data_IF_232588353981
#
_entry.id   IF_232588353981
#
_cell.length_a   1.000
_cell.length_b   1.000
_cell.length_c   1.000
_cell.angle_alpha   90.00
_cell.angle_beta   90.00
_cell.angle_gamma   90.00
#
_symmetry.space_group_name_H-M   'P 1'
#
loop_
_entity.id
_entity.type
_entity.pdbx_description
1 polymer ?
#
# COMPACT_ATOMS: atom_id res chain seq x y z
N UNK A 1 18.44 3.67 -0.13
CA UNK A 1 18.55 3.56 -1.81
C UNK A 1 17.62 2.69 -2.45
N UNK A 2 18.00 1.36 -1.90
CA UNK A 2 17.52 0.10 -2.27
C UNK A 2 16.38 -0.59 -2.30
N UNK A 3 16.08 -0.05 -0.53
CA UNK A 3 14.42 -0.85 0.02
C UNK A 3 13.22 0.51 -0.71
N UNK A 4 13.56 1.29 -0.77
CA UNK A 4 12.73 2.31 -1.48
C UNK A 4 12.21 1.92 -3.10
N UNK A 5 12.98 1.92 -3.73
CA UNK A 5 12.92 1.53 -5.02
C UNK A 5 11.70 0.38 -5.11
N UNK A 6 12.22 -0.71 -3.68
CA UNK A 6 11.68 -1.97 -3.97
C UNK A 6 10.30 -1.91 -3.63
N UNK A 7 10.15 -0.83 -2.56
CA UNK A 7 8.53 -0.54 -1.99
C UNK A 7 7.85 0.28 -3.13
N UNK A 8 8.65 0.92 -3.87
CA UNK A 8 8.06 1.40 -4.95
C UNK A 8 7.18 0.26 -5.94
N UNK A 9 8.54 -0.50 -6.51
CA UNK A 9 8.09 -1.68 -7.54
C UNK A 9 7.10 -2.42 -6.77
N UNK A 10 7.19 -2.88 -5.42
CA UNK A 10 5.89 -3.85 -5.10
C UNK A 10 4.75 -2.60 -4.88
N UNK A 11 4.66 -1.96 -4.32
CA UNK A 11 2.85 -0.84 -4.47
C UNK A 11 3.10 -0.41 -5.99
N UNK A 12 3.62 -0.68 -7.08
CA UNK A 12 3.35 -0.02 -8.38
C UNK A 12 3.06 1.81 -8.46
N UNK A 13 3.30 2.47 -7.49
CA UNK A 13 2.94 3.96 -7.51
C UNK A 13 4.26 4.19 -6.50
N UNK A 14 4.67 5.40 -6.84
CA UNK A 14 5.58 6.86 -6.48
C UNK A 14 5.06 6.13 -4.64
N UNK A 15 6.24 6.27 -4.07
CA UNK A 15 6.61 6.54 -2.33
C UNK A 15 6.15 8.13 -2.21
N UNK A 16 4.76 7.80 -1.58
CA UNK A 16 4.26 9.04 -0.46
C UNK A 16 5.13 9.35 0.62
N UNK A 17 4.78 10.33 1.14
CA UNK A 17 5.81 10.55 2.49
C UNK A 17 5.42 9.78 3.92
N UNK A 18 4.09 9.65 3.56
CA UNK A 18 3.37 8.71 4.25
C UNK A 18 3.57 7.29 4.63
N UNK A 19 4.57 6.78 3.39
CA UNK A 19 5.53 5.39 3.53
C UNK A 19 6.94 5.88 3.86
N UNK A 20 7.79 6.89 4.27
CA UNK A 20 8.36 6.66 4.87
C UNK A 20 8.85 6.34 6.17
N UNK A 21 7.94 6.17 7.03
CA UNK A 21 8.23 5.78 7.99
C UNK A 21 8.15 3.99 7.83
N UNK A 22 7.33 3.31 6.93
CA UNK A 22 7.49 2.02 6.78
C UNK A 22 8.80 1.32 5.98
N UNK A 23 9.18 2.58 5.20
CA UNK A 23 10.89 2.02 4.27
C UNK A 23 11.96 2.53 5.68
N UNK A 24 12.20 3.39 6.25
CA UNK A 24 12.52 3.26 7.72
C UNK A 24 12.60 1.85 8.71
N UNK A 25 11.48 1.12 8.91
CA UNK A 25 11.32 -0.02 9.89
C UNK A 25 12.13 -0.74 8.55
N UNK A 26 11.41 -1.17 7.60
CA UNK A 26 12.31 -1.81 6.73
C UNK A 26 13.57 -1.70 6.42
N UNK A 27 13.86 -0.96 6.38
CA UNK A 27 15.79 -0.50 6.78
C UNK A 27 16.09 -1.12 7.52
N UNK A 28 15.93 -0.43 8.51
CA UNK A 28 16.38 -1.10 10.06
C UNK A 28 16.49 -2.58 10.48
N UNK A 29 15.33 -3.46 10.00
CA UNK A 29 15.14 -4.62 10.02
C UNK A 29 16.27 -5.50 9.50
N UNK A 30 16.18 -4.81 7.65
CA UNK A 30 16.92 -5.61 6.61
C UNK A 30 18.40 -5.52 7.33
N UNK A 31 18.81 -3.76 7.57
CA UNK A 31 20.26 -4.35 8.66
C UNK A 31 20.83 -4.81 9.93
N UNK A 32 18.87 -5.42 10.23
CA UNK A 32 19.17 -5.71 11.68
C UNK A 32 19.90 -7.38 11.02
N UNK A 33 19.10 -7.51 10.37
CA UNK A 33 19.17 -9.33 9.43
C UNK A 33 20.63 -9.52 8.63
N UNK A 34 21.54 -8.39 8.45
CA UNK A 34 22.34 -8.67 8.03
C UNK A 34 21.81 -8.53 6.02
N UNK A 35 21.13 -7.49 5.56
CA UNK A 35 20.85 -7.22 4.14
C UNK A 35 20.45 -8.70 3.09
N UNK A 36 19.77 -9.60 4.41
CA UNK A 36 18.84 -10.48 3.81
C UNK A 36 18.13 -9.87 3.17
N UNK A 37 18.03 -10.40 0.91
CA UNK A 37 16.96 -10.10 0.83
C UNK A 37 15.51 -10.47 0.76
N UNK A 38 15.54 -11.95 1.37
CA UNK A 38 14.00 -12.33 1.72
C UNK A 38 13.64 -11.53 3.52
N UNK A 39 14.35 -11.13 3.93
CA UNK A 39 13.68 -10.25 5.49
C UNK A 39 13.11 -9.19 4.53
N UNK A 40 13.98 -8.53 3.63
CA UNK A 40 13.68 -6.96 2.75
C UNK A 40 12.41 -7.75 2.19
N UNK A 41 12.03 -8.84 1.38
CA UNK A 41 10.89 -8.70 0.73
C UNK A 41 9.36 -9.17 1.83
N UNK A 42 10.35 -9.77 2.97
CA UNK A 42 8.69 -10.20 4.04
C UNK A 42 8.39 -8.76 4.62
N UNK A 43 9.70 -7.82 5.16
CA UNK A 43 8.99 -6.65 5.76
C UNK A 43 8.57 -5.34 4.72
N UNK A 44 8.67 -6.03 3.48
CA UNK A 44 7.82 -5.30 2.61
C UNK A 44 6.48 -5.29 2.33
N UNK A 45 6.26 -6.85 2.45
CA UNK A 45 4.74 -7.18 2.17
C UNK A 45 3.86 -7.41 3.52
N UNK A 46 4.75 -6.84 4.30
CA UNK A 46 3.71 -6.62 6.16
C UNK A 46 3.84 -5.36 6.34
N UNK A 47 4.97 -3.98 5.46
CA UNK A 47 4.67 -3.22 5.83
C UNK A 47 3.25 -2.24 5.77
N UNK A 48 2.67 -1.72 6.28
CA UNK A 48 1.94 -0.89 6.45
C UNK A 48 0.61 0.17 5.05
N UNK A 49 1.76 0.41 4.40
CA UNK A 49 1.69 0.83 2.78
C UNK A 49 1.03 -0.59 1.76
N UNK A 50 1.90 -1.77 2.07
CA UNK A 50 1.03 -3.25 1.47
C UNK A 50 -0.41 -3.45 2.11
N UNK A 51 -0.28 -3.81 3.44
CA UNK A 51 -1.25 -4.18 4.37
C UNK A 51 -2.14 -3.50 4.42
N UNK A 52 -2.10 -2.19 4.59
CA UNK A 52 -3.45 -0.88 4.88
C UNK A 52 -3.50 -0.37 3.44
N UNK A 53 -3.34 -1.27 2.36
CA UNK A 53 -3.51 -0.60 1.01
C UNK A 53 -5.26 -0.14 1.18
N UNK A 54 -5.28 1.53 0.93
CA UNK A 54 -6.75 1.98 1.28
C UNK A 54 -7.39 1.24 0.19
N UNK A 55 -8.41 0.31 0.06
CA UNK A 55 -9.54 -0.14 -0.84
C UNK A 55 -9.58 1.38 -1.14
N UNK A 56 -9.49 1.80 -2.68
CA UNK A 56 -9.88 2.66 -3.08
C UNK A 56 -11.52 2.20 -3.28
N UNK A 57 -12.08 2.95 -2.11
CA UNK A 57 -13.56 3.29 -1.54
C UNK A 57 -12.88 4.28 -2.91
N UNK A 58 -13.45 3.49 -4.51
CA UNK A 58 -13.72 4.46 -5.69
C UNK A 58 -15.31 5.27 -4.63
N UNK A 59 -15.42 6.26 -4.61
CA UNK A 59 -15.98 7.05 -4.90
C UNK A 59 -17.15 7.20 -6.20
N UNK A 60 -17.81 6.03 -6.06
CA UNK A 60 -18.65 6.35 -6.96
C UNK A 60 -19.99 5.82 -6.10
N UNK A 61 -20.43 6.62 -4.77
CA UNK A 61 -21.52 6.43 -4.62
C UNK A 61 -22.39 7.22 -5.52
N UNK A 62 -23.05 6.42 -6.64
CA UNK A 62 -24.58 6.30 -6.69
C UNK A 62 -25.03 5.83 -8.02
N UNK A 63 -25.20 4.79 -7.61
CA UNK A 63 -26.22 3.76 -8.66
C UNK A 63 -26.83 2.79 -7.64
N UNK A 64 -27.30 2.87 -6.90
CA UNK A 64 -28.73 1.74 -6.41
C UNK A 64 -29.82 2.67 -6.46
N UNK A 65 -30.56 1.52 -7.50
CA UNK A 65 -31.63 1.64 -7.41
C UNK A 65 -32.59 1.50 -6.08
N UNK A 66 -33.71 2.65 -5.93
CA UNK A 66 -35.38 2.73 -5.86
C UNK A 66 -35.87 4.05 -6.19
N UNK A 67 -36.78 4.12 -7.41
CA UNK A 67 -37.35 4.98 -7.70
C UNK A 67 -38.80 4.45 -8.77
N UNK A 68 -39.18 3.63 -8.10
CA UNK A 68 -40.91 3.44 -8.99
C UNK A 68 -41.42 4.18 -8.55
N UNK A 69 -41.56 5.51 -9.71
CA UNK A 69 -42.60 6.22 -10.21
C UNK A 69 -43.92 6.26 -11.16
N UNK A 70 -44.84 5.83 -11.31
CA UNK A 70 -45.97 5.79 -11.76
C UNK A 70 -45.57 7.37 -12.58
N UNK A 71 -45.77 7.05 -13.81
CA UNK A 71 -45.62 8.40 -14.61
C UNK A 71 -47.55 8.33 -14.67
N UNK A 72 -48.18 9.19 -15.01
CA UNK A 72 -49.80 9.99 -15.57
C UNK A 72 -50.14 9.56 -16.33
#
# INVERSE_FOLDING_TARGET
AFAGHMLSFALGRGLAPTDALALDQITKKTVASGYQLQTLIHEVVQSAPFISRPRVKTASANTHKHGIKKTP
#
